data_IF_413183981360
#
_entry.id   IF_413183981360
#
_cell.length_a   1.000
_cell.length_b   1.000
_cell.length_c   1.000
_cell.angle_alpha   90.00
_cell.angle_beta   90.00
_cell.angle_gamma   90.00
#
_symmetry.space_group_name_H-M   'P 1'
#
loop_
_entity.id
_entity.type
_entity.pdbx_description
1 polymer ?
#
# COMPACT_ATOMS: atom_id res chain seq x y z
N UNK A 1 35.49 -57.19 -15.74
CA UNK A 1 36.82 -56.19 -14.93
C UNK A 1 36.02 -55.70 -14.24
N UNK A 2 36.26 -55.29 -13.13
CA UNK A 2 35.75 -54.95 -11.90
C UNK A 2 34.23 -54.48 -12.29
N UNK A 3 33.32 -55.20 -11.00
CA UNK A 3 32.17 -54.81 -10.52
C UNK A 3 31.77 -53.56 -9.87
N UNK A 4 30.43 -53.33 -9.43
CA UNK A 4 29.81 -51.86 -9.42
C UNK A 4 29.77 -51.81 -7.95
N UNK A 5 30.11 -50.42 -7.04
CA UNK A 5 30.23 -50.25 -6.11
C UNK A 5 28.65 -49.71 -5.79
N UNK A 6 28.20 -50.49 -4.80
CA UNK A 6 26.98 -50.37 -3.85
C UNK A 6 27.30 -50.07 -2.61
N UNK A 7 26.53 -48.53 -2.41
CA UNK A 7 26.68 -48.13 -0.66
C UNK A 7 26.01 -49.33 0.35
N UNK A 8 26.81 -48.71 1.79
CA UNK A 8 25.72 -48.15 2.51
C UNK A 8 26.04 -47.59 4.05
N UNK A 9 25.11 -46.65 4.12
CA UNK A 9 24.63 -46.31 5.87
C UNK A 9 26.04 -45.19 6.58
N UNK A 10 24.68 -44.74 7.08
CA UNK A 10 24.56 -43.82 8.42
C UNK A 10 25.69 -42.99 9.00
N UNK A 11 24.51 -41.87 9.44
CA UNK A 11 25.21 -40.83 10.76
C UNK A 11 25.85 -40.16 10.76
N UNK A 12 26.20 -38.90 11.12
CA UNK A 12 26.47 -38.46 12.31
C UNK A 12 26.72 -36.86 12.11
N UNK A 13 25.49 -35.92 12.58
CA UNK A 13 26.34 -34.26 13.21
C UNK A 13 25.73 -33.51 12.20
N UNK A 14 24.22 -32.48 12.63
CA UNK A 14 23.92 -31.68 12.45
C UNK A 14 24.61 -30.33 12.76
N UNK A 15 25.09 -29.43 11.79
CA UNK A 15 25.44 -28.34 12.86
C UNK A 15 24.11 -27.45 12.89
N UNK A 16 24.13 -27.22 14.10
CA UNK A 16 23.07 -26.30 14.62
C UNK A 16 23.15 -25.16 13.84
N UNK A 17 21.69 -24.52 13.17
CA UNK A 17 21.45 -22.99 12.81
C UNK A 17 21.63 -22.14 14.16
N UNK A 18 22.24 -21.06 14.24
CA UNK A 18 21.80 -20.23 15.22
C UNK A 18 20.49 -19.25 15.12
N UNK A 19 19.25 -19.31 16.22
CA UNK A 19 18.36 -18.14 15.58
C UNK A 19 18.92 -17.10 16.48
N UNK A 20 18.99 -16.09 16.14
CA UNK A 20 18.20 -15.11 16.50
C UNK A 20 17.34 -13.53 15.43
N UNK A 21 16.53 -13.95 14.80
CA UNK A 21 15.39 -13.08 14.21
C UNK A 21 14.27 -13.08 14.99
N UNK A 22 13.92 -13.03 16.63
CA UNK A 22 13.04 -12.84 16.90
C UNK A 22 11.83 -11.80 16.78
N UNK A 23 11.60 -11.46 15.39
CA UNK A 23 10.55 -10.53 15.21
C UNK A 23 9.15 -10.98 15.91
N UNK A 24 9.12 -11.62 17.03
CA UNK A 24 7.64 -11.32 17.32
C UNK A 24 7.41 -9.93 17.98
N UNK A 25 6.52 -9.76 17.17
CA UNK A 25 5.65 -8.52 17.86
C UNK A 25 5.14 -9.19 18.93
N UNK A 26 5.68 -9.00 20.44
CA UNK A 26 5.17 -8.82 21.74
C UNK A 26 4.03 -8.00 21.79
N UNK A 27 2.94 -8.01 21.34
CA UNK A 27 1.77 -6.89 21.43
C UNK A 27 0.67 -8.14 21.77
N UNK A 28 1.10 -7.79 23.36
CA UNK A 28 -0.77 -8.11 24.23
C UNK A 28 -1.50 -7.29 23.54
N UNK A 29 -3.11 -7.74 23.75
CA UNK A 29 -3.99 -6.67 23.34
C UNK A 29 -3.81 -5.68 24.56
N UNK A 30 -3.78 -4.83 23.92
CA UNK A 30 -3.62 -3.40 24.89
C UNK A 30 -5.07 -2.85 25.40
N UNK A 31 -5.31 -3.48 26.26
CA UNK A 31 -7.05 -2.72 26.55
C UNK A 31 -6.88 -0.95 26.56
N UNK A 32 -7.86 -0.59 25.70
CA UNK A 32 -8.28 0.77 25.99
C UNK A 32 -8.36 1.37 23.94
N UNK A 33 -7.64 0.61 23.35
CA UNK A 33 -8.17 1.47 21.72
C UNK A 33 -9.34 1.71 21.75
N UNK A 34 -10.04 2.50 21.10
CA UNK A 34 -11.36 3.21 21.18
C UNK A 34 -11.41 2.32 19.52
N UNK A 35 -12.41 1.29 19.59
CA UNK A 35 -12.60 0.29 18.40
C UNK A 35 -13.17 0.88 17.19
N UNK A 36 -13.32 2.55 17.06
CA UNK A 36 -12.99 3.13 15.60
C UNK A 36 -12.39 4.30 15.94
N UNK A 37 -12.44 5.11 15.29
CA UNK A 37 -11.70 6.66 15.46
C UNK A 37 -12.86 7.46 15.29
N UNK A 38 -12.92 8.57 16.79
CA UNK A 38 -13.98 8.77 17.06
C UNK A 38 -14.82 10.18 15.47
N UNK A 39 -15.57 10.41 15.01
CA UNK A 39 -16.40 11.01 14.06
C UNK A 39 -15.19 12.88 14.66
N UNK A 40 -15.34 12.73 15.60
CA UNK A 40 -14.66 14.46 15.17
C UNK A 40 -13.44 14.54 14.90
N UNK A 41 -12.62 13.50 15.10
CA UNK A 41 -11.33 13.07 14.58
C UNK A 41 -11.44 12.78 13.55
N UNK A 42 -11.81 12.40 12.54
CA UNK A 42 -12.22 11.87 11.01
C UNK A 42 -12.36 13.02 10.94
N UNK A 43 -13.27 13.85 10.82
CA UNK A 43 -13.53 15.52 10.82
C UNK A 43 -12.57 16.28 10.50
N UNK A 44 -11.79 16.43 11.97
CA UNK A 44 -10.79 17.12 11.85
C UNK A 44 -9.58 16.86 11.10
N UNK A 45 -9.21 15.49 10.81
CA UNK A 45 -8.24 15.15 10.07
C UNK A 45 -8.79 15.37 8.77
N UNK A 46 -10.19 15.11 8.70
CA UNK A 46 -10.42 15.52 7.04
C UNK A 46 -10.59 17.05 6.49
N UNK A 47 -10.44 18.22 7.30
CA UNK A 47 -10.42 19.24 7.22
C UNK A 47 -8.43 19.95 7.37
N UNK A 48 -7.83 18.67 8.19
CA UNK A 48 -6.93 19.30 7.93
C UNK A 48 -5.64 18.99 6.65
N UNK A 49 -6.26 17.41 6.62
CA UNK A 49 -5.69 17.16 5.21
C UNK A 49 -6.24 18.04 3.93
N UNK A 50 -7.46 18.16 3.76
CA UNK A 50 -7.85 19.53 2.76
C UNK A 50 -7.27 20.35 2.56
N UNK A 51 -6.91 21.34 4.01
CA UNK A 51 -5.77 22.15 3.78
C UNK A 51 -4.64 22.18 2.94
N UNK A 52 -4.04 21.19 3.69
CA UNK A 52 -2.30 20.70 3.26
C UNK A 52 -2.90 20.33 1.80
N UNK A 53 -3.45 19.96 1.23
CA UNK A 53 -3.51 19.38 -0.39
C UNK A 53 -3.90 20.50 -0.94
N UNK A 54 -5.11 21.57 -0.29
CA UNK A 54 -5.09 22.85 -0.87
C UNK A 54 -3.81 23.73 -1.47
N UNK A 55 -3.01 23.90 -0.56
CA UNK A 55 -1.87 24.38 -0.01
C UNK A 55 -0.73 24.22 -1.81
N UNK A 56 -0.42 22.31 -1.84
CA UNK A 56 -0.36 22.05 -2.76
C UNK A 56 -0.19 22.58 -4.43
N UNK A 57 -1.88 21.72 -4.32
CA UNK A 57 -2.75 22.07 -5.70
C UNK A 57 -2.42 23.24 -6.32
N UNK A 58 -2.65 24.56 -5.81
CA UNK A 58 -2.42 26.06 -6.34
C UNK A 58 -1.34 25.65 -6.82
N UNK A 59 -0.16 25.31 -7.01
CA UNK A 59 0.91 25.24 -7.43
C UNK A 59 1.25 24.89 -8.71
N UNK A 60 0.29 23.94 -8.47
CA UNK A 60 -0.01 22.85 -10.08
C UNK A 60 -1.09 23.09 -10.94
N UNK A 61 -1.87 23.95 -10.28
CA UNK A 61 -3.41 24.39 -11.27
C UNK A 61 -2.72 25.10 -12.60
N UNK A 62 -1.51 26.09 -12.32
CA UNK A 62 -1.14 26.85 -13.40
C UNK A 62 -0.70 25.96 -15.07
N UNK A 63 -0.44 24.75 -14.52
CA UNK A 63 0.10 23.42 -15.60
C UNK A 63 -0.86 23.50 -16.59
N UNK A 64 -2.18 23.71 -16.52
CA UNK A 64 -3.29 22.86 -17.28
C UNK A 64 -3.77 21.39 -17.15
N UNK A 65 -4.97 21.43 -17.41
CA UNK A 65 -5.54 19.57 -16.98
C UNK A 65 -4.46 18.90 -17.26
N UNK A 66 -3.99 17.82 -16.59
CA UNK A 66 -3.46 16.46 -17.03
C UNK A 66 -4.28 16.08 -17.71
N UNK A 67 -3.50 15.11 -18.50
CA UNK A 67 -3.90 13.86 -19.60
C UNK A 67 -3.35 12.37 -18.99
N UNK A 68 -3.21 12.75 -18.11
CA UNK A 68 -2.95 10.99 -17.22
C UNK A 68 -2.42 11.45 -15.94
N UNK A 69 -3.34 10.63 -15.20
CA UNK A 69 -3.71 10.65 -13.64
C UNK A 69 -3.05 9.47 -13.36
N UNK A 70 -2.08 9.41 -12.63
CA UNK A 70 -1.42 8.23 -11.88
C UNK A 70 -0.76 7.82 -10.16
N UNK A 71 -1.19 7.16 -9.60
CA UNK A 71 -0.88 7.29 -8.61
C UNK A 71 0.13 6.04 -7.99
N UNK A 72 0.68 5.75 -7.27
CA UNK A 72 1.98 5.45 -7.19
C UNK A 72 1.82 4.46 -5.27
N UNK A 73 2.62 3.74 -4.77
CA UNK A 73 2.56 3.74 -3.51
C UNK A 73 1.41 2.39 -2.95
N UNK A 74 1.90 1.91 -1.84
CA UNK A 74 1.15 0.99 -1.29
C UNK A 74 -0.24 1.20 -1.04
N UNK A 75 -0.41 2.30 -0.68
CA UNK A 75 -2.02 2.80 0.14
C UNK A 75 -2.60 3.06 -1.17
N UNK A 76 -2.27 3.45 -2.40
CA UNK A 76 -3.60 3.51 -3.04
C UNK A 76 -3.71 2.03 -4.31
N UNK A 77 -2.72 1.15 -3.63
CA UNK A 77 -2.64 -0.03 -4.29
C UNK A 77 -3.71 -1.03 -3.67
N UNK A 78 -3.87 -1.07 -1.91
CA UNK A 78 -4.64 -0.82 -1.08
C UNK A 78 -6.15 -0.85 -1.34
N UNK A 79 -6.15 0.67 -1.61
CA UNK A 79 -7.72 1.31 -1.96
C UNK A 79 -8.12 1.24 -3.08
N UNK A 80 -7.27 1.21 -4.34
CA UNK A 80 -7.71 0.18 -5.61
C UNK A 80 -7.96 -1.47 -5.25
N UNK A 81 -7.37 -2.26 -4.47
CA UNK A 81 -7.82 -3.60 -4.37
C UNK A 81 -9.42 -3.56 -3.96
N UNK A 82 -9.35 -3.00 -2.65
CA UNK A 82 -10.97 -3.18 -2.03
C UNK A 82 -11.68 -2.38 -2.67
N UNK A 83 -11.40 -1.28 -3.63
CA UNK A 83 -11.98 -0.67 -4.50
C UNK A 83 -13.04 -1.70 -5.89
N UNK A 84 -12.51 -2.87 -5.81
CA UNK A 84 -12.18 -4.13 -7.08
C UNK A 84 -11.39 -4.26 -7.72
N UNK A 85 -10.29 -2.96 -7.77
CA UNK A 85 -9.12 -3.50 -8.63
C UNK A 85 -8.74 -5.12 -8.93
N UNK A 86 -8.37 -5.64 -9.78
CA UNK A 86 -7.61 -7.11 -9.62
C UNK A 86 -6.78 -7.16 -9.22
N UNK A 87 -6.33 -8.65 -8.74
CA UNK A 87 -5.35 -8.79 -8.15
C UNK A 87 -4.09 -8.42 -8.32
N UNK A 88 -3.01 -8.69 -8.01
CA UNK A 88 -1.79 -8.66 -8.66
C UNK A 88 -1.66 -10.24 -9.25
N UNK A 89 -2.14 -11.25 -8.53
CA UNK A 89 -1.95 -12.41 -9.41
C UNK A 89 -2.59 -13.23 -11.06
N UNK A 90 -3.50 -11.66 -11.16
CA UNK A 90 -3.94 -11.83 -12.69
C UNK A 90 -3.31 -11.07 -13.88
N UNK A 91 -2.09 -11.02 -13.54
CA UNK A 91 -0.90 -10.36 -13.99
C UNK A 91 -0.18 -9.22 -14.08
N UNK A 92 1.07 -8.78 -14.44
CA UNK A 92 1.58 -8.05 -14.06
C UNK A 92 0.94 -6.60 -15.38
N UNK A 93 0.62 -6.80 -16.34
CA UNK A 93 0.07 -5.71 -17.22
C UNK A 93 -1.41 -5.41 -17.20
N UNK A 94 -2.20 -6.14 -16.26
CA UNK A 94 -3.62 -5.96 -16.00
C UNK A 94 -3.49 -4.20 -15.71
N UNK A 95 -4.09 -3.65 -15.86
CA UNK A 95 -4.71 -1.88 -15.63
C UNK A 95 -5.54 -2.23 -14.37
N UNK A 96 -5.05 -1.46 -13.24
CA UNK A 96 -5.80 -0.96 -12.23
C UNK A 96 -5.79 0.07 -12.26
N UNK A 97 -7.39 0.92 -11.66
CA UNK A 97 -7.64 1.85 -11.38
C UNK A 97 -8.66 1.98 -9.97
N UNK A 98 -8.78 3.16 -9.78
CA UNK A 98 -9.10 3.87 -8.53
C UNK A 98 -10.00 5.09 -8.85
N UNK A 99 -11.46 4.67 -8.49
CA UNK A 99 -12.29 6.12 -8.92
C UNK A 99 -12.82 6.62 -7.28
N UNK A 100 -12.68 7.65 -7.59
CA UNK A 100 -13.36 8.71 -6.67
C UNK A 100 -14.28 8.40 -5.61
N UNK A 101 -15.67 8.12 -6.58
CA UNK A 101 -16.99 7.67 -5.95
C UNK A 101 -16.63 6.41 -4.94
N UNK A 102 -15.43 5.18 -5.78
CA UNK A 102 -15.65 3.93 -5.20
C UNK A 102 -14.55 4.84 -2.88
N UNK A 103 -14.09 5.71 -3.45
CA UNK A 103 -13.68 6.37 -2.34
C UNK A 103 -14.65 6.63 -1.53
N UNK A 104 -15.40 7.61 -1.65
CA UNK A 104 -16.27 8.16 -1.23
C UNK A 104 -17.35 7.04 -0.09
N UNK A 105 -17.79 6.00 -1.02
CA UNK A 105 -18.24 4.87 -0.58
C UNK A 105 -17.52 4.05 0.33
N UNK A 106 -16.05 4.20 0.48
CA UNK A 106 -15.20 3.26 0.86
C UNK A 106 -15.00 3.83 2.63
N UNK A 107 -14.89 5.49 2.06
CA UNK A 107 -14.32 6.35 3.81
C UNK A 107 -15.02 6.11 4.79
N UNK A 108 -17.05 6.21 4.90
CA UNK A 108 -17.59 6.27 5.74
C UNK A 108 -17.60 4.17 6.38
N UNK A 109 -17.59 3.58 5.76
CA UNK A 109 -17.17 2.21 5.85
C UNK A 109 -16.02 2.02 6.77
N UNK A 110 -14.88 2.63 6.16
CA UNK A 110 -13.34 2.51 6.70
C UNK A 110 -13.64 2.79 8.15
N UNK A 111 -14.34 4.50 8.15
CA UNK A 111 -14.26 4.54 9.56
C UNK A 111 -14.91 3.79 10.57
N UNK A 112 -16.03 3.18 10.12
CA UNK A 112 -16.68 2.14 11.31
C UNK A 112 -15.80 0.94 11.27
N UNK A 113 -14.83 0.65 10.89
CA UNK A 113 -14.22 0.00 10.89
C UNK A 113 -13.32 -0.23 11.94
N UNK A 114 -12.50 -1.25 13.10
CA UNK A 114 -11.59 -1.39 13.28
C UNK A 114 -10.26 -1.83 12.91
N UNK A 115 -8.89 -1.57 13.42
CA UNK A 115 -7.79 -1.99 12.56
C UNK A 115 -7.88 -3.05 12.03
N UNK A 116 -8.33 -4.47 13.08
CA UNK A 116 -8.28 -5.68 13.10
C UNK A 116 -9.19 -6.06 11.64
N UNK A 117 -10.39 -5.24 11.71
CA UNK A 117 -11.71 -5.29 10.24
C UNK A 117 -10.76 -4.87 9.14
N UNK A 118 -10.10 -3.94 9.57
CA UNK A 118 -9.66 -3.57 7.69
C UNK A 118 -8.00 -4.49 7.75
N UNK A 119 -7.75 -4.93 8.72
CA UNK A 119 -6.57 -6.38 8.11
C UNK A 119 -6.96 -7.46 7.64
N UNK A 120 -8.44 -7.77 7.62
CA UNK A 120 -9.24 -8.88 7.09
C UNK A 120 -9.70 -8.42 5.47
N UNK A 121 -9.49 -6.75 4.90
CA UNK A 121 -10.00 -6.58 3.89
C UNK A 121 -8.80 -7.12 2.85
N UNK A 122 -9.09 -7.34 1.54
CA UNK A 122 -8.59 -7.91 0.47
C UNK A 122 -7.31 -7.06 0.07
N UNK A 123 -6.24 -7.63 0.08
CA UNK A 123 -4.57 -6.48 -0.39
C UNK A 123 -4.72 -6.00 0.78
N UNK A 124 -4.94 -5.67 1.98
CA UNK A 124 -4.89 -4.40 2.59
C UNK A 124 -4.09 -5.88 3.65
N UNK A 125 -2.60 -5.17 3.81
CA UNK A 125 -1.31 -5.40 4.51
C UNK A 125 -1.74 -5.07 6.68
N UNK A 126 -1.77 -6.07 7.28
CA UNK A 126 -1.63 -6.07 8.93
C UNK A 126 -1.27 -4.90 9.76
N UNK A 127 0.42 -4.34 8.96
CA UNK A 127 1.07 -3.50 9.46
C UNK A 127 0.45 -1.84 8.75
N UNK A 128 -0.64 -1.68 7.99
CA UNK A 128 -1.11 -0.91 6.62
C UNK A 128 -2.03 -0.73 7.66
N UNK A 129 -2.95 -1.33 8.57
CA UNK A 129 -4.47 -1.12 8.12
C UNK A 129 -5.08 -0.15 9.20
N UNK A 130 -3.92 0.20 10.42
CA UNK A 130 -4.44 1.31 11.09
C UNK A 130 -3.99 2.74 10.39
N UNK A 131 -3.49 2.96 9.27
CA UNK A 131 -3.19 4.19 8.29
C UNK A 131 -4.21 4.02 7.53
N UNK A 132 -5.08 3.22 7.19
CA UNK A 132 -5.65 3.01 5.83
C UNK A 132 -6.99 4.21 5.31
N UNK A 133 -7.19 4.38 6.92
CA UNK A 133 -8.59 5.38 6.66
C UNK A 133 -8.01 6.50 6.43
N UNK A 134 -6.64 6.78 6.65
CA UNK A 134 -6.14 8.30 6.84
C UNK A 134 -5.41 8.35 5.45
N UNK A 135 -5.11 7.21 4.85
CA UNK A 135 -5.01 7.45 3.78
C UNK A 135 -5.67 7.33 2.32
N UNK A 136 -6.80 7.08 2.69
CA UNK A 136 -8.36 7.00 1.98
C UNK A 136 -8.52 8.22 1.97
N UNK A 137 -8.56 9.72 3.17
CA UNK A 137 -9.13 10.71 3.14
C UNK A 137 -7.89 11.74 2.53
N UNK A 138 -6.72 11.25 2.41
CA UNK A 138 -6.20 11.80 1.95
C UNK A 138 -6.06 11.48 0.12
N UNK A 139 -6.54 10.35 -0.33
CA UNK A 139 -6.82 10.31 -1.86
C UNK A 139 -8.42 10.65 -1.98
N UNK A 140 -9.23 10.64 -1.21
CA UNK A 140 -10.34 11.61 -1.51
C UNK A 140 -9.97 12.73 -1.91
N UNK A 141 -8.90 13.51 -0.87
CA UNK A 141 -9.01 14.92 -0.92
C UNK A 141 -8.43 15.37 -2.43
N UNK A 142 -7.11 14.71 -2.45
CA UNK A 142 -6.27 14.91 -3.40
C UNK A 142 -7.34 14.67 -4.92
N UNK A 143 -7.96 13.64 -5.31
CA UNK A 143 -9.06 13.41 -6.20
C UNK A 143 -9.75 14.23 -6.31
N UNK A 144 -10.74 14.73 -4.97
CA UNK A 144 -11.44 15.95 -4.97
C UNK A 144 -11.11 17.23 -5.78
N UNK A 145 -9.94 17.76 -4.69
CA UNK A 145 -9.23 19.02 -5.30
C UNK A 145 -8.62 19.47 -6.40
N UNK A 146 -8.14 18.05 -7.55
CA UNK A 146 -7.53 18.24 -8.76
C UNK A 146 -8.65 18.08 -9.70
N UNK A 147 -9.93 17.87 -9.00
CA UNK A 147 -10.89 16.81 -10.23
C UNK A 147 -10.75 15.80 -10.97
N UNK A 148 -10.23 14.95 -10.36
CA UNK A 148 -10.32 13.91 -10.64
C UNK A 148 -10.88 12.75 -10.69
N UNK A 149 -11.76 12.21 -11.34
CA UNK A 149 -12.65 10.93 -11.16
C UNK A 149 -12.17 9.46 -11.20
N UNK A 150 -10.81 9.58 -11.62
CA UNK A 150 -10.36 8.36 -11.85
C UNK A 150 -9.10 8.31 -12.11
N UNK A 151 -8.19 7.83 -11.33
CA UNK A 151 -6.80 7.11 -11.60
C UNK A 151 -6.32 5.93 -11.89
N UNK A 152 -4.69 6.29 -12.37
CA UNK A 152 -4.01 4.47 -12.54
C UNK A 152 -3.66 4.08 -11.75
N UNK A 153 -3.13 2.71 -11.59
CA UNK A 153 -2.45 2.63 -10.52
C UNK A 153 -1.38 2.34 -11.33
N UNK A 154 -0.30 2.47 -10.80
CA UNK A 154 0.70 2.33 -11.40
C UNK A 154 1.87 1.43 -10.50
N UNK A 155 2.36 0.03 -10.88
CA UNK A 155 3.17 -0.89 -9.84
C UNK A 155 4.46 -0.40 -9.73
N UNK A 156 4.72 -0.05 -10.40
CA UNK A 156 6.46 0.67 -9.87
C UNK A 156 6.40 2.28 -9.35
N UNK A 157 7.20 2.35 -8.73
CA UNK A 157 7.81 3.31 -7.61
C UNK A 157 9.06 4.07 -7.33
N UNK A 158 9.52 5.09 -6.20
CA UNK A 158 10.30 5.45 -5.74
C UNK A 158 11.69 4.53 -6.33
N UNK A 159 11.26 3.38 -5.55
CA UNK A 159 12.38 2.18 -5.83
C UNK A 159 13.02 1.81 -7.15
N UNK A 160 12.15 1.61 -8.33
CA UNK A 160 11.84 1.24 -9.25
C UNK A 160 12.89 2.86 -10.40
N UNK A 161 12.13 3.73 -9.50
CA UNK A 161 12.76 5.53 -10.10
C UNK A 161 14.33 5.58 -9.95
N UNK A 162 15.01 5.34 -8.61
CA UNK A 162 16.14 5.12 -8.10
C UNK A 162 17.10 4.24 -9.13
N UNK A 163 16.91 3.16 -9.14
CA UNK A 163 16.93 2.19 -10.13
C UNK A 163 17.60 2.96 -11.33
N UNK A 164 16.73 3.30 -12.23
CA UNK A 164 16.63 3.67 -13.67
C UNK A 164 17.47 5.16 -13.86
N UNK A 165 17.23 6.00 -12.67
CA UNK A 165 17.70 7.11 -12.32
C UNK A 165 19.56 6.51 -12.38
N UNK A 166 19.66 5.94 -11.83
CA UNK A 166 21.15 4.91 -11.61
C UNK A 166 21.47 4.77 -12.93
N UNK A 167 21.52 4.07 -13.55
CA UNK A 167 21.45 3.62 -14.92
C UNK A 167 21.42 4.60 -16.22
N UNK A 168 20.88 5.42 -15.98
CA UNK A 168 20.63 6.55 -16.91
C UNK A 168 21.97 7.11 -16.82
N UNK A 169 23.17 7.17 -15.54
CA UNK A 169 24.15 7.82 -15.40
C UNK A 169 25.27 6.52 -15.61
N UNK A 170 24.77 5.56 -16.37
CA UNK A 170 26.29 4.79 -16.13
C UNK A 170 26.43 4.90 -17.73
N UNK A 171 25.37 4.61 -18.88
CA UNK A 171 25.04 4.23 -20.16
C UNK A 171 25.86 5.73 -21.13
N UNK A 172 25.99 6.74 -20.01
CA UNK A 172 26.78 7.75 -20.59
C UNK A 172 28.58 8.39 -20.43
N UNK A 173 29.01 7.08 -20.79
CA UNK A 173 30.74 6.33 -20.10
C UNK A 173 31.16 5.94 -21.24
#
# INVERSE_FOLDING_TARGET
MAAPWRSPTASTRSPTRPPPCRWAPAASPQAGCPATRRPDDVRALRRHVRTEVARTVGEFSRFGPPDRVVATSKTFKQLARIAGAARSAEGLYVQRELKRKSLEEWVPRLAGMTEAERAELPGVSEGRAGQLLAGALVAEAAMDLFGVERLEICPWALREGVILRRLDHMESV
#
